data_IF_531710874195
#
_entry.id   IF_531710874195
#
_cell.length_a   1.000
_cell.length_b   1.000
_cell.length_c   1.000
_cell.angle_alpha   90.00
_cell.angle_beta   90.00
_cell.angle_gamma   90.00
#
_symmetry.space_group_name_H-M   'P 1'
#
loop_
_entity.id
_entity.type
_entity.pdbx_description
1 polymer ?
#
# COMPACT_ATOMS: atom_id res chain seq x y z
N UNK A 1 -3.04 -22.83 -33.20
CA UNK A 1 -4.18 -21.67 -33.65
C UNK A 1 -5.53 -22.37 -32.39
N UNK A 2 -5.18 -21.62 -31.41
CA UNK A 2 -6.49 -21.66 -30.39
C UNK A 2 -6.38 -20.31 -29.96
N UNK A 3 -6.75 -19.61 -30.66
CA UNK A 3 -7.04 -17.92 -30.32
C UNK A 3 -8.30 -17.51 -31.23
N UNK A 4 -9.09 -16.92 -30.46
CA UNK A 4 -10.49 -16.04 -30.53
C UNK A 4 -11.86 -16.91 -30.13
N UNK A 5 -11.36 -17.43 -28.95
CA UNK A 5 -13.42 -17.34 -28.07
C UNK A 5 -12.94 -17.09 -26.85
N UNK A 6 -12.81 -16.18 -27.16
CA UNK A 6 -12.78 -15.30 -25.55
C UNK A 6 -14.18 -14.96 -25.35
N UNK A 7 -14.83 -14.83 -24.17
CA UNK A 7 -16.25 -14.43 -23.45
C UNK A 7 -16.06 -13.12 -23.97
N UNK A 8 -17.01 -12.55 -24.55
CA UNK A 8 -17.46 -10.86 -24.74
C UNK A 8 -18.15 -10.98 -23.14
N UNK A 9 -19.60 -11.92 -23.12
CA UNK A 9 -20.24 -11.28 -21.71
C UNK A 9 -18.90 -11.31 -20.43
N UNK A 10 -17.75 -12.12 -20.55
CA UNK A 10 -16.90 -12.27 -19.28
C UNK A 10 -16.40 -11.09 -19.05
N UNK A 11 -15.48 -10.26 -20.36
CA UNK A 11 -15.18 -9.42 -20.60
C UNK A 11 -15.63 -7.96 -19.80
N UNK A 12 -16.85 -7.90 -20.46
CA UNK A 12 -17.92 -6.81 -19.96
C UNK A 12 -18.27 -7.26 -18.32
N UNK A 13 -18.44 -8.33 -17.81
CA UNK A 13 -18.22 -8.56 -16.20
C UNK A 13 -16.95 -7.86 -15.59
N UNK A 14 -15.57 -8.48 -16.35
CA UNK A 14 -14.60 -7.78 -15.60
C UNK A 14 -14.89 -6.27 -15.45
N UNK A 15 -14.74 -5.59 -16.51
CA UNK A 15 -15.08 -4.05 -16.98
C UNK A 15 -15.82 -3.58 -15.73
N UNK A 16 -17.26 -4.05 -15.60
CA UNK A 16 -18.25 -3.82 -14.84
C UNK A 16 -17.36 -4.08 -13.02
N UNK A 17 -16.82 -4.68 -12.63
CA UNK A 17 -15.76 -5.29 -11.72
C UNK A 17 -15.05 -4.74 -11.46
N UNK A 18 -14.06 -4.11 -12.29
CA UNK A 18 -13.08 -3.11 -11.78
C UNK A 18 -13.68 -1.19 -11.75
N UNK A 19 -14.66 -1.15 -12.10
CA UNK A 19 -15.02 0.05 -12.00
C UNK A 19 -15.44 0.40 -10.66
N UNK A 20 -16.32 -0.88 -10.65
CA UNK A 20 -17.25 -0.68 -9.18
C UNK A 20 -16.24 -1.16 -8.15
N UNK A 21 -15.23 -1.76 -7.71
CA UNK A 21 -14.06 -1.75 -6.88
C UNK A 21 -13.36 -0.73 -6.93
N UNK A 22 -13.28 0.33 -7.82
CA UNK A 22 -12.75 1.52 -7.97
C UNK A 22 -13.70 2.55 -6.91
N UNK A 23 -15.00 2.31 -7.66
CA UNK A 23 -16.39 3.47 -7.09
C UNK A 23 -16.42 2.91 -5.27
N UNK A 24 -15.99 1.55 -4.78
CA UNK A 24 -15.73 1.17 -3.18
C UNK A 24 -14.53 1.56 -2.82
N UNK A 25 -13.56 1.47 -3.62
CA UNK A 25 -11.89 2.02 -3.11
C UNK A 25 -11.19 2.97 -4.21
N UNK A 26 -11.67 4.61 -3.65
CA UNK A 26 -10.91 5.08 -5.12
C UNK A 26 -9.78 5.67 -5.44
N UNK A 27 -9.33 5.28 -3.63
CA UNK A 27 -7.31 4.81 -3.94
C UNK A 27 -6.60 4.37 -4.47
N UNK A 28 -7.32 3.10 -4.43
CA UNK A 28 -7.46 2.16 -5.81
C UNK A 28 -7.24 2.43 -7.00
N UNK A 29 -8.39 3.50 -7.45
CA UNK A 29 -8.18 3.96 -8.77
C UNK A 29 -6.98 4.96 -8.83
N UNK A 30 -6.89 5.76 -7.79
CA UNK A 30 -5.63 6.53 -7.99
C UNK A 30 -4.44 5.90 -8.59
N UNK A 31 -4.31 4.88 -7.12
CA UNK A 31 -3.18 3.96 -7.53
C UNK A 31 -2.95 3.24 -8.89
N UNK A 32 -4.17 2.85 -9.54
CA UNK A 32 -3.66 1.92 -11.07
C UNK A 32 -3.90 3.47 -11.86
N UNK A 33 -4.40 4.29 -11.70
CA UNK A 33 -4.16 5.24 -12.96
C UNK A 33 -5.17 5.94 -12.96
N UNK A 34 -6.98 5.09 -12.74
CA UNK A 34 -7.84 5.93 -13.30
C UNK A 34 -8.16 6.78 -12.01
N UNK A 35 -7.85 8.24 -12.42
CA UNK A 35 -7.72 9.49 -11.97
C UNK A 35 -9.42 9.99 -11.67
N UNK A 36 -9.89 10.12 -12.86
CA UNK A 36 -11.55 10.63 -12.60
C UNK A 36 -12.78 9.39 -12.83
N UNK A 37 -13.36 10.28 -11.48
CA UNK A 37 -13.82 11.01 -10.52
C UNK A 37 -13.03 10.25 -9.26
N UNK A 38 -12.09 9.34 -9.04
CA UNK A 38 -11.38 8.77 -8.05
C UNK A 38 -10.53 9.38 -6.97
N UNK A 39 -9.71 10.37 -7.68
CA UNK A 39 -8.55 11.61 -6.93
C UNK A 39 -9.56 12.40 -6.01
N UNK A 40 -10.70 12.64 -6.58
CA UNK A 40 -11.72 13.47 -5.59
C UNK A 40 -12.50 13.01 -4.52
N UNK A 41 -12.47 11.90 -4.19
CA UNK A 41 -12.70 10.87 -3.80
C UNK A 41 -12.52 10.36 -2.47
N UNK A 42 -12.66 10.33 -1.31
CA UNK A 42 -13.03 9.05 -0.31
C UNK A 42 -13.65 7.84 -0.20
N UNK A 43 -13.00 7.00 0.62
CA UNK A 43 -14.27 5.72 0.54
C UNK A 43 -15.14 5.72 1.91
N UNK A 44 -15.82 5.19 1.77
CA UNK A 44 -16.81 5.45 2.90
C UNK A 44 -16.08 4.03 3.91
N UNK A 45 -15.95 5.47 5.18
CA UNK A 45 -14.76 5.05 6.61
C UNK A 45 -15.56 3.72 7.10
N UNK A 46 -16.89 3.77 7.01
CA UNK A 46 -16.98 2.23 7.99
C UNK A 46 -17.10 1.03 7.68
N UNK A 47 -17.32 0.38 8.45
CA UNK A 47 -17.06 -1.36 8.05
C UNK A 47 -18.09 -1.66 7.02
N UNK A 48 -19.39 -1.07 7.02
CA UNK A 48 -19.95 -1.40 6.30
C UNK A 48 -19.06 -1.37 4.07
N UNK A 49 -18.59 -0.54 4.24
CA UNK A 49 -17.94 -0.84 2.84
C UNK A 49 -17.16 -2.22 2.48
N UNK A 50 -16.93 -2.84 4.01
CA UNK A 50 -16.12 -3.80 3.55
C UNK A 50 -17.12 -5.48 3.55
N UNK A 51 -18.39 -5.01 4.06
CA UNK A 51 -19.46 -5.95 3.72
C UNK A 51 -20.22 -5.84 2.45
N UNK A 52 -19.98 -4.52 1.86
CA UNK A 52 -20.58 -4.15 0.36
C UNK A 52 -19.73 -5.20 -0.33
N UNK A 53 -18.29 -4.40 -0.19
CA UNK A 53 -16.98 -5.21 -1.33
C UNK A 53 -17.91 -7.04 -1.27
N UNK A 54 -17.86 -7.58 -0.03
CA UNK A 54 -17.73 -9.10 -0.15
C UNK A 54 -19.40 -9.09 -0.64
N UNK A 55 -20.50 -8.62 -0.56
CA UNK A 55 -21.46 -9.19 -1.22
C UNK A 55 -21.14 -8.75 -3.22
N UNK A 56 -20.71 -7.69 -3.24
CA UNK A 56 -19.98 -7.42 -4.46
C UNK A 56 -19.43 -8.66 -5.00
N UNK A 57 -18.59 -9.10 -4.59
CA UNK A 57 -17.42 -10.02 -5.23
C UNK A 57 -18.44 -11.74 -4.81
N UNK A 58 -19.39 -11.82 -4.37
CA UNK A 58 -20.16 -12.86 -4.64
C UNK A 58 -20.97 -12.47 -5.49
N UNK A 59 -21.56 -11.83 -5.91
CA UNK A 59 -22.79 -11.52 -6.84
C UNK A 59 -21.93 -12.26 -8.21
N UNK A 60 -20.73 -11.16 -8.07
CA UNK A 60 -19.69 -11.34 -9.57
C UNK A 60 -19.51 -12.84 -9.50
N UNK A 61 -19.10 -13.39 -8.75
CA UNK A 61 -18.56 -14.49 -8.63
C UNK A 61 -19.47 -15.91 -9.55
N UNK A 62 -20.53 -15.78 -8.63
CA UNK A 62 -21.43 -16.09 -9.29
C UNK A 62 -22.14 -15.99 -10.94
N UNK A 63 -22.22 -14.56 -11.47
CA UNK A 63 -22.38 -14.33 -12.57
C UNK A 63 -21.20 -14.96 -13.60
N UNK A 64 -19.85 -14.85 -12.77
CA UNK A 64 -18.57 -14.88 -13.82
C UNK A 64 -18.87 -16.70 -14.14
N UNK A 65 -19.12 -17.55 -12.88
CA UNK A 65 -19.46 -19.29 -12.70
C UNK A 65 -20.28 -19.46 -13.84
N UNK A 66 -21.74 -18.40 -13.79
CA UNK A 66 -22.65 -19.19 -14.78
C UNK A 66 -21.93 -18.55 -16.28
N UNK A 67 -21.23 -17.77 -16.51
CA UNK A 67 -20.66 -17.69 -17.75
C UNK A 67 -19.72 -18.41 -18.26
N UNK A 68 -18.79 -19.23 -17.24
CA UNK A 68 -17.87 -19.93 -17.60
C UNK A 68 -18.73 -21.25 -17.97
N UNK A 69 -19.96 -21.71 -17.46
CA UNK A 69 -20.71 -22.50 -17.52
C UNK A 69 -21.33 -22.93 -19.22
N UNK A 70 -21.62 -21.85 -19.61
CA UNK A 70 -22.13 -21.60 -20.89
C UNK A 70 -21.50 -21.50 -22.23
N UNK A 71 -19.70 -20.50 -21.59
CA UNK A 71 -19.09 -20.35 -22.67
C UNK A 71 -17.61 -20.57 -22.34
N UNK A 72 -17.29 -20.85 -23.39
CA UNK A 72 -15.62 -21.16 -23.12
C UNK A 72 -14.68 -20.15 -23.07
N UNK A 73 -13.67 -19.85 -22.06
CA UNK A 73 -13.35 -19.08 -21.50
C UNK A 73 -11.58 -19.20 -22.09
N UNK A 74 -10.89 -18.47 -22.33
CA UNK A 74 -9.47 -18.10 -22.77
C UNK A 74 -8.53 -18.52 -21.11
N UNK A 75 -7.55 -18.45 -21.74
CA UNK A 75 -6.41 -18.73 -20.26
C UNK A 75 -6.50 -17.30 -19.63
N UNK A 76 -6.36 -16.27 -20.14
CA UNK A 76 -6.35 -15.08 -19.03
C UNK A 76 -8.01 -14.68 -18.71
N UNK A 77 -8.64 -15.00 -19.24
CA UNK A 77 -10.48 -15.05 -18.68
C UNK A 77 -10.26 -16.50 -17.39
N UNK A 78 -9.78 -17.81 -18.16
CA UNK A 78 -9.66 -18.31 -16.65
C UNK A 78 -9.07 -17.92 -15.53
N UNK A 79 -7.47 -17.35 -15.56
CA UNK A 79 -6.93 -16.73 -14.65
C UNK A 79 -7.48 -16.07 -13.87
N UNK A 80 -8.33 -14.74 -14.45
CA UNK A 80 -9.55 -14.04 -14.01
C UNK A 80 -10.24 -14.49 -13.36
N UNK A 81 -11.09 -15.68 -13.46
CA UNK A 81 -12.17 -16.47 -12.69
C UNK A 81 -11.49 -16.86 -11.69
N UNK A 82 -10.52 -17.35 -11.60
CA UNK A 82 -9.52 -18.21 -10.49
C UNK A 82 -9.06 -16.65 -9.32
N UNK A 83 -8.77 -15.76 -9.70
CA UNK A 83 -8.62 -14.56 -8.98
C UNK A 83 -9.82 -14.04 -7.87
N UNK A 84 -10.67 -14.00 -9.11
CA UNK A 84 -11.74 -13.45 -8.52
C UNK A 84 -12.68 -14.63 -7.25
N UNK A 85 -12.17 -15.98 -7.31
CA UNK A 85 -12.49 -16.76 -6.64
C UNK A 85 -11.88 -17.05 -4.93
N UNK A 86 -10.60 -16.54 -5.36
CA UNK A 86 -9.57 -16.01 -4.27
C UNK A 86 -9.91 -14.80 -3.70
N UNK A 87 -10.15 -13.86 -4.62
CA UNK A 87 -11.05 -13.17 -3.81
C UNK A 87 -11.58 -12.53 -3.07
N UNK A 88 -12.90 -13.44 -3.40
CA UNK A 88 -14.10 -13.42 -3.07
C UNK A 88 -14.03 -14.33 -1.00
N UNK A 89 -13.27 -15.44 -1.28
CA UNK A 89 -12.93 -16.49 -0.18
C UNK A 89 -12.23 -15.24 0.27
N UNK A 90 -10.86 -14.51 0.40
CA UNK A 90 -10.14 -13.75 1.41
C UNK A 90 -11.02 -12.53 1.77
N UNK A 91 -11.86 -11.95 0.96
CA UNK A 91 -13.05 -11.18 1.68
C UNK A 91 -13.64 -11.46 2.48
N UNK A 92 -14.43 -12.81 1.94
CA UNK A 92 -15.21 -13.18 2.83
C UNK A 92 -14.48 -13.83 4.41
N UNK A 93 -13.33 -14.39 4.79
CA UNK A 93 -12.61 -14.70 5.70
C UNK A 93 -12.02 -13.12 6.45
N UNK A 94 -12.05 -11.86 5.67
CA UNK A 94 -11.91 -10.69 6.38
C UNK A 94 -13.22 -10.22 7.02
N UNK A 95 -14.13 -10.70 6.43
CA UNK A 95 -15.73 -10.19 7.31
C UNK A 95 -16.19 -11.06 8.61
N UNK A 96 -16.17 -12.58 7.84
CA UNK A 96 -16.60 -13.39 9.00
C UNK A 96 -15.65 -14.35 10.17
N UNK A 97 -13.91 -14.85 9.82
CA UNK A 97 -13.60 -15.48 10.53
C UNK A 97 -12.66 -14.63 10.93
N UNK A 98 -12.01 -13.81 10.45
CA UNK A 98 -11.04 -12.57 10.96
C UNK A 98 -11.04 -10.97 10.51
N UNK A 99 -11.93 -10.48 11.15
CA UNK A 99 -12.43 -8.67 11.09
C UNK A 99 -11.60 -7.86 11.30
N UNK A 100 -9.66 -7.76 10.60
CA UNK A 100 -9.26 -7.17 11.08
C UNK A 100 -9.24 -5.70 10.92
N UNK A 101 -11.25 -4.82 10.32
CA UNK A 101 -10.83 -3.51 10.13
C UNK A 101 -11.89 -3.31 10.96
N UNK A 102 -12.52 -4.49 12.53
CA UNK A 102 -12.61 -3.97 13.39
C UNK A 102 -11.51 -4.39 14.24
N UNK A 103 -10.68 -4.62 14.54
CA UNK A 103 -9.09 -4.52 14.95
C UNK A 103 -7.98 -3.61 14.77
N UNK A 104 -7.70 -3.44 13.49
CA UNK A 104 -6.74 -2.49 13.42
C UNK A 104 -7.56 -0.66 13.03
N UNK A 105 -7.69 0.22 13.95
CA UNK A 105 -8.20 1.46 13.77
C UNK A 105 -7.11 2.35 12.90
N UNK A 106 -6.82 1.88 11.64
CA UNK A 106 -5.42 2.61 11.20
C UNK A 106 -6.83 3.40 9.64
N UNK A 107 -6.43 4.64 10.03
CA UNK A 107 -7.66 5.59 9.08
C UNK A 107 -6.71 6.57 8.46
N UNK A 108 -5.29 6.82 8.52
CA UNK A 108 -4.63 8.24 8.09
C UNK A 108 -4.38 8.09 6.70
N UNK A 109 -4.55 6.10 6.29
CA UNK A 109 -3.59 5.85 5.14
C UNK A 109 -4.48 6.52 3.91
N UNK A 110 -6.14 6.22 4.17
CA UNK A 110 -7.40 6.38 2.76
C UNK A 110 -7.07 7.78 2.72
N UNK A 111 -6.69 9.42 3.91
CA UNK A 111 -6.69 10.46 3.37
C UNK A 111 -5.41 11.10 2.76
N UNK A 112 -4.44 10.17 3.41
CA UNK A 112 -2.96 10.54 3.32
C UNK A 112 -2.16 9.78 1.66
N UNK A 113 -2.49 8.74 1.52
CA UNK A 113 -1.91 7.81 0.20
C UNK A 113 -1.95 8.38 -0.98
N UNK A 114 -3.11 8.01 -1.46
CA UNK A 114 -3.50 8.27 -2.97
C UNK A 114 -3.16 10.02 -2.95
N UNK A 115 -3.43 11.13 -2.06
CA UNK A 115 -2.78 11.94 -2.21
C UNK A 115 -1.24 12.69 -2.52
N UNK A 116 -0.67 11.30 -1.97
CA UNK A 116 0.88 11.34 -1.88
C UNK A 116 1.01 11.20 -3.76
N UNK A 117 0.44 10.24 -4.19
CA UNK A 117 0.52 10.57 -5.78
C UNK A 117 0.11 11.37 -6.60
N UNK A 118 -0.51 12.16 -6.14
CA UNK A 118 -1.04 13.75 -6.91
C UNK A 118 0.09 14.90 -6.60
N UNK A 119 0.97 14.50 -5.85
CA UNK A 119 2.08 15.42 -5.66
C UNK A 119 3.18 14.79 -6.51
N UNK A 120 3.47 13.23 -6.85
CA UNK A 120 4.81 12.73 -7.05
C UNK A 120 4.06 12.60 -8.72
N UNK A 121 3.20 12.05 -9.38
CA UNK A 121 2.94 11.63 -10.66
C UNK A 121 2.97 12.93 -11.50
N UNK A 122 3.33 12.66 -13.05
CA UNK A 122 2.51 13.68 -13.59
C UNK A 122 1.93 13.54 -14.62
N UNK A 123 0.51 13.16 -14.40
CA UNK A 123 -0.89 13.00 -15.00
C UNK A 123 -2.18 13.86 -15.38
N UNK A 124 -1.96 15.18 -14.79
CA UNK A 124 -3.33 16.04 -14.75
C UNK A 124 -2.62 17.13 -14.68
N UNK A 125 -2.65 18.36 -15.02
CA UNK A 125 -2.63 19.45 -14.80
C UNK A 125 -2.47 19.95 -12.92
N UNK A 126 -1.73 21.10 -12.55
CA UNK A 126 -1.73 20.86 -11.30
C UNK A 126 -2.96 21.62 -10.60
N UNK A 127 -3.89 22.70 -11.47
CA UNK A 127 -5.21 23.53 -11.42
C UNK A 127 -6.05 22.02 -10.80
N UNK A 128 -6.04 20.98 -12.26
CA UNK A 128 -6.73 19.51 -11.92
C UNK A 128 -6.68 19.26 -10.60
N UNK A 129 -5.54 18.95 -10.09
CA UNK A 129 -4.77 18.07 -8.89
C UNK A 129 -5.25 18.72 -7.57
N UNK A 130 -5.29 19.93 -7.65
CA UNK A 130 -5.76 21.05 -7.14
C UNK A 130 -7.43 20.68 -6.33
N UNK A 131 -8.16 20.84 -7.40
CA UNK A 131 -9.63 20.54 -7.00
C UNK A 131 -9.58 18.92 -6.56
N UNK A 132 -9.49 18.10 -7.02
CA UNK A 132 -9.16 16.78 -6.49
C UNK A 132 -9.25 16.63 -5.24
N UNK A 133 -7.68 17.31 -4.81
CA UNK A 133 -6.53 17.25 -3.39
C UNK A 133 -8.58 17.73 -2.82
N UNK A 134 -8.53 19.44 -2.60
CA UNK A 134 -9.91 20.28 -2.07
C UNK A 134 -10.76 19.29 -1.81
N UNK A 135 -11.31 18.68 -2.53
CA UNK A 135 -12.53 17.93 -2.67
C UNK A 135 -12.28 16.32 -1.93
N UNK A 136 -11.04 16.07 -2.01
CA UNK A 136 -10.91 14.67 -1.09
C UNK A 136 -10.36 15.02 0.46
N UNK A 137 -9.85 16.55 0.56
CA UNK A 137 -9.84 16.79 2.01
C UNK A 137 -10.91 17.28 2.66
N UNK A 138 -11.95 17.83 2.02
CA UNK A 138 -13.40 18.16 2.14
C UNK A 138 -14.28 17.07 2.88
N UNK A 139 -13.96 15.57 2.96
CA UNK A 139 -14.44 14.38 2.99
C UNK A 139 -13.66 14.06 3.80
N UNK A 140 -12.28 14.05 4.60
CA UNK A 140 -11.99 13.60 5.59
C UNK A 140 -13.13 14.11 6.76
N UNK A 141 -14.04 14.41 7.61
CA UNK A 141 -14.36 14.70 8.40
C UNK A 141 -15.28 14.08 8.74
N UNK A 142 -16.05 13.75 7.16
CA UNK A 142 -17.23 12.81 6.95
C UNK A 142 -16.49 10.95 7.31
N UNK A 143 -15.63 11.08 6.46
CA UNK A 143 -15.00 9.56 6.65
C UNK A 143 -14.06 9.00 8.05
N UNK A 144 -13.72 10.04 9.03
CA UNK A 144 -13.21 9.81 10.18
C UNK A 144 -14.53 9.30 11.06
N UNK A 145 -15.59 10.27 10.98
CA UNK A 145 -16.93 10.04 11.75
C UNK A 145 -17.39 8.33 11.47
N UNK A 146 -17.64 7.97 9.95
CA UNK A 146 -18.01 6.64 9.53
C UNK A 146 -16.63 5.64 10.14
N UNK A 147 -15.46 5.87 9.95
CA UNK A 147 -14.49 4.93 10.59
C UNK A 147 -14.83 4.26 12.07
N UNK A 148 -15.18 5.58 13.18
CA UNK A 148 -14.86 5.51 14.65
C UNK A 148 -16.52 4.17 14.77
N UNK A 149 -17.46 4.43 13.53
CA UNK A 149 -18.68 3.50 13.49
C UNK A 149 -18.07 1.66 13.81
N UNK A 150 -17.22 1.45 13.46
CA UNK A 150 -16.27 0.15 13.17
C UNK A 150 -15.74 -0.46 14.02
N UNK A 151 -15.92 0.24 15.58
CA UNK A 151 -15.33 -0.33 16.96
C UNK A 151 -16.58 0.01 17.77
N UNK A 152 -17.71 -0.12 17.15
CA UNK A 152 -18.85 -0.40 17.85
C UNK A 152 -20.06 -1.43 17.44
N UNK A 153 -19.99 -2.82 17.57
CA UNK A 153 -18.85 -3.45 18.46
C UNK A 153 -17.28 -3.73 17.59
N UNK A 154 -16.66 -3.16 18.25
CA UNK A 154 -15.08 -3.70 17.89
C UNK A 154 -14.21 -4.20 18.79
N UNK A 155 -13.18 -5.12 18.33
CA UNK A 155 -11.88 -5.45 18.96
C UNK A 155 -10.83 -4.84 18.93
N UNK A 156 -10.28 -3.16 19.21
CA UNK A 156 -9.29 -2.73 18.82
C UNK A 156 -7.76 -3.73 19.18
N UNK A 157 -7.33 -3.85 18.39
CA UNK A 157 -5.12 -4.58 18.77
C UNK A 157 -4.61 -3.09 19.46
N UNK A 158 -4.06 -3.37 20.72
CA UNK A 158 -2.91 -2.28 21.46
C UNK A 158 -2.05 -1.92 20.43
N UNK A 159 -1.15 -2.74 20.18
CA UNK A 159 -0.19 -2.67 19.22
C UNK A 159 -0.44 -1.45 17.61
N UNK A 160 -1.70 -2.43 17.41
CA UNK A 160 -1.91 -1.39 16.23
C UNK A 160 -2.89 -0.31 16.73
N UNK A 161 -3.44 0.25 17.71
CA UNK A 161 -3.82 1.36 18.05
C UNK A 161 -2.77 2.64 18.33
N UNK A 162 -1.68 2.10 19.19
CA UNK A 162 -0.56 2.95 19.16
C UNK A 162 -0.17 3.23 17.90
N UNK A 163 0.11 2.53 16.66
CA UNK A 163 1.10 2.64 14.95
C UNK A 163 0.16 3.61 15.02
N UNK A 164 -1.43 3.01 14.74
CA UNK A 164 -2.58 4.33 14.39
C UNK A 164 -2.65 5.69 14.99
N UNK A 165 -2.15 5.99 16.14
CA UNK A 165 -2.26 7.04 16.89
C UNK A 165 -0.76 8.64 16.33
N UNK A 166 0.41 7.23 15.71
CA UNK A 166 1.71 7.75 15.43
C UNK A 166 1.23 8.10 14.15
N UNK A 167 0.48 7.52 13.20
CA UNK A 167 -0.08 7.79 11.95
C UNK A 167 -0.53 8.77 12.12
N UNK A 168 -1.42 9.12 12.68
CA UNK A 168 -2.83 10.12 12.45
C UNK A 168 -2.03 11.74 13.14
N UNK A 169 -1.02 11.27 14.22
CA UNK A 169 -0.30 12.43 14.28
C UNK A 169 0.27 13.45 13.46
N UNK A 170 0.45 12.66 12.17
CA UNK A 170 1.62 13.29 11.48
C UNK A 170 0.61 13.57 10.09
N UNK A 171 -0.76 13.37 10.15
CA UNK A 171 -1.40 14.01 9.54
C UNK A 171 -1.49 15.38 9.47
N UNK A 172 -1.38 15.98 10.69
CA UNK A 172 -1.96 18.30 10.30
C UNK A 172 -0.34 18.53 9.15
N UNK A 173 0.48 18.12 9.79
CA UNK A 173 1.53 18.38 9.18
C UNK A 173 1.50 18.01 7.57
N UNK A 174 0.90 16.99 6.94
CA UNK A 174 0.97 16.52 5.94
C UNK A 174 -0.17 17.45 5.28
N UNK A 175 -1.53 18.00 5.91
CA UNK A 175 -2.45 18.60 5.39
C UNK A 175 -1.80 19.97 4.82
N UNK A 176 -1.07 20.51 5.93
CA UNK A 176 -0.87 22.17 5.89
C UNK A 176 0.44 21.75 4.50
N UNK A 177 1.24 21.14 4.52
CA UNK A 177 2.25 21.00 3.33
C UNK A 177 1.23 21.00 1.79
N UNK A 178 0.07 19.67 1.86
CA UNK A 178 -0.72 19.95 0.57
C UNK A 178 -1.35 21.35 0.16
N UNK A 179 -1.98 22.05 1.63
CA UNK A 179 -2.23 23.46 1.12
C UNK A 179 -1.31 24.11 0.47
N UNK A 180 -0.13 24.53 1.20
CA UNK A 180 1.28 25.02 0.46
C UNK A 180 1.80 24.89 -0.87
N UNK A 181 1.34 23.69 -1.10
CA UNK A 181 1.67 23.06 -3.22
C UNK A 181 0.41 23.04 -3.65
N UNK A 182 -0.61 22.73 -3.47
CA UNK A 182 -1.61 23.21 -4.26
C UNK A 182 -2.47 24.39 -4.39
N UNK A 183 -2.12 25.22 -3.46
CA UNK A 183 -2.63 26.63 -3.72
C UNK A 183 -1.36 27.50 -4.58
N UNK A 184 -0.31 27.02 -5.31
CA UNK A 184 0.17 27.94 -5.84
C UNK A 184 -0.07 28.02 -7.54
N UNK A 185 -1.25 26.82 -7.80
CA UNK A 185 -1.66 26.58 -8.79
C UNK A 185 -2.96 27.17 -8.99
N UNK A 186 -3.48 27.41 -8.06
CA UNK A 186 -5.09 27.06 -7.64
C UNK A 186 -5.79 28.99 -8.17
N UNK A 187 -6.87 28.65 -8.38
CA UNK A 187 -7.87 30.29 -8.36
C UNK A 187 -7.71 30.44 -7.43
N UNK A 188 -7.55 32.06 -6.92
CA UNK A 188 -8.09 32.40 -5.59
C UNK A 188 -9.76 31.51 -4.97
N UNK A 189 -10.34 31.34 -5.69
CA UNK A 189 -11.46 30.67 -5.09
C UNK A 189 -11.31 29.29 -4.61
N UNK A 190 -10.47 28.62 -5.30
CA UNK A 190 -9.91 27.24 -5.18
C UNK A 190 -8.99 27.29 -3.79
N UNK A 191 -8.01 28.26 -3.98
CA UNK A 191 -7.04 28.22 -2.72
C UNK A 191 -8.13 28.35 -1.30
N UNK A 192 -9.20 29.06 -2.12
CA UNK A 192 -9.72 29.83 -0.29
C UNK A 192 -10.59 28.53 0.16
N UNK A 193 -11.37 27.82 -0.97
CA UNK A 193 -11.70 26.60 -0.63
C UNK A 193 -10.76 25.47 -0.18
N UNK A 194 -9.69 25.26 -0.47
CA UNK A 194 -8.57 24.36 -0.34
C UNK A 194 -8.50 24.70 1.21
N UNK A 195 -8.00 26.01 1.88
CA UNK A 195 -7.70 26.41 3.52
C UNK A 195 -9.10 25.56 3.96
N UNK A 196 -10.28 26.09 3.71
CA UNK A 196 -11.73 26.21 4.57
C UNK A 196 -11.54 24.45 4.78
N UNK A 197 -10.93 23.75 3.88
CA UNK A 197 -11.40 21.94 3.97
C UNK A 197 -9.90 21.68 4.72
N UNK A 198 -9.47 22.17 4.84
CA UNK A 198 -8.00 21.62 5.69
C UNK A 198 -7.92 22.49 6.65
N UNK A 199 -8.49 23.79 7.53
CA UNK A 199 -8.92 24.08 8.45
C UNK A 199 -9.74 22.67 9.16
N UNK A 200 -10.92 22.26 8.50
CA UNK A 200 -11.85 21.46 8.94
C UNK A 200 -11.00 20.22 9.19
N UNK A 201 -10.95 19.70 8.19
CA UNK A 201 -10.15 18.49 8.15
C UNK A 201 -8.65 18.20 9.16
N UNK A 202 -8.32 19.37 9.57
CA UNK A 202 -6.98 19.58 10.68
C UNK A 202 -8.06 19.03 12.25
N UNK A 203 -9.40 19.70 12.28
CA UNK A 203 -9.58 20.04 13.35
C UNK A 203 -10.69 18.26 14.02
N UNK A 204 -11.04 17.82 12.52
CA UNK A 204 -11.38 16.22 12.49
C UNK A 204 -10.36 15.58 13.45
N UNK A 205 -9.48 15.54 12.42
CA UNK A 205 -8.18 14.62 13.02
C UNK A 205 -7.57 14.67 14.35
N UNK A 206 -7.63 16.14 14.63
CA UNK A 206 -6.90 15.97 16.30
C UNK A 206 -8.54 15.44 16.96
N UNK A 207 -9.60 15.70 16.66
CA UNK A 207 -10.79 14.58 17.40
C UNK A 207 -10.10 13.68 17.00
N UNK A 208 -10.09 12.93 16.20
CA UNK A 208 -9.62 11.41 15.98
C UNK A 208 -8.59 10.97 16.30
N UNK A 209 -7.14 11.59 16.88
CA UNK A 209 -6.22 11.60 17.13
C UNK A 209 -6.85 11.38 19.18
N UNK A 210 -7.64 11.74 19.63
CA UNK A 210 -8.66 11.35 21.34
C UNK A 210 -9.34 10.78 21.64
N UNK A 211 -9.55 10.35 20.06
CA UNK A 211 -11.00 9.34 20.35
C UNK A 211 -9.98 7.43 19.99
N UNK A 212 -8.66 8.04 19.38
CA UNK A 212 -7.82 6.66 18.90
C UNK A 212 -7.03 6.39 20.85
N UNK A 213 -6.66 7.39 21.25
CA UNK A 213 -5.99 7.62 22.60
C UNK A 213 -7.20 7.05 23.50
N UNK A 214 -7.89 7.51 23.34
CA UNK A 214 -9.45 6.78 24.54
C UNK A 214 -9.51 5.37 24.18
N UNK A 215 -9.73 4.61 22.57
CA UNK A 215 -9.51 3.41 22.29
C UNK A 215 -8.78 2.34 22.73
N UNK A 216 -7.35 3.24 23.06
CA UNK A 216 -5.82 2.46 23.45
C UNK A 216 -6.55 1.75 24.98
N UNK A 217 -6.80 2.91 25.71
CA UNK A 217 -7.13 2.28 26.66
C UNK A 217 -7.92 1.01 27.17
N UNK A 218 -9.09 0.67 25.99
CA UNK A 218 -9.33 -0.49 25.99
C UNK A 218 -9.39 -1.92 25.30
N UNK A 219 -7.86 -1.12 24.35
CA UNK A 219 -7.78 -2.07 23.46
C UNK A 219 -6.70 -3.17 23.99
N UNK A 220 -7.37 -4.44 23.16
CA UNK A 220 -7.07 -5.95 23.57
C UNK A 220 -5.55 -6.25 23.07
N UNK A 221 -4.70 -6.62 23.89
CA UNK A 221 -3.03 -6.86 23.83
C UNK A 221 -2.81 -8.14 22.55
N UNK A 222 -3.92 -9.20 22.59
CA UNK A 222 -4.03 -10.29 21.62
C UNK A 222 -4.23 -9.78 20.14
N UNK A 223 -3.33 -10.42 19.29
CA UNK A 223 -3.49 -9.46 17.83
C UNK A 223 -3.49 -11.10 16.95
N UNK A 224 -2.62 -12.15 17.43
CA UNK A 224 -2.60 -13.41 16.84
C UNK A 224 -3.93 -14.07 16.24
N UNK A 225 -3.75 -14.28 14.98
CA UNK A 225 -4.95 -14.77 14.59
C UNK A 225 -5.24 -16.28 14.98
N UNK A 226 -5.09 -17.40 15.28
CA UNK A 226 -4.64 -18.53 16.01
C UNK A 226 -4.57 -19.64 14.73
N UNK A 227 -4.24 -20.63 14.95
CA UNK A 227 -3.83 -21.44 14.12
C UNK A 227 -5.55 -21.91 13.07
N UNK A 228 -6.38 -22.35 13.08
CA UNK A 228 -7.44 -22.20 12.84
C UNK A 228 -7.75 -21.10 11.38
N UNK A 229 -7.54 -20.20 11.93
CA UNK A 229 -7.62 -19.20 10.89
C UNK A 229 -6.34 -18.83 10.13
N UNK A 230 -4.97 -19.56 10.63
CA UNK A 230 -4.17 -19.24 9.40
C UNK A 230 -4.33 -20.68 8.82
N UNK A 231 -4.58 -21.82 8.94
CA UNK A 231 -5.11 -22.97 8.24
C UNK A 231 -6.21 -22.47 7.24
N UNK A 232 -7.36 -21.76 7.77
CA UNK A 232 -8.17 -21.13 6.37
C UNK A 232 -7.22 -20.56 5.57
N UNK A 233 -6.71 -19.35 5.94
CA UNK A 233 -5.91 -18.36 5.07
C UNK A 233 -5.11 -19.36 4.16
N UNK A 234 -3.93 -19.94 4.84
CA UNK A 234 -2.93 -20.76 3.92
C UNK A 234 -4.05 -21.74 3.04
N UNK A 235 -5.31 -22.30 2.48
CA UNK A 235 -6.27 -22.68 2.05
C UNK A 235 -6.32 -21.86 1.03
N UNK A 236 -7.21 -21.14 1.68
CA UNK A 236 -7.61 -20.09 0.98
C UNK A 236 -6.73 -19.66 -0.60
N UNK A 237 -5.52 -19.18 0.02
CA UNK A 237 -4.17 -18.77 -0.78
C UNK A 237 -3.14 -19.81 -1.45
N UNK A 238 -3.82 -21.29 -1.38
CA UNK A 238 -3.26 -22.13 -2.26
C UNK A 238 -2.48 -22.64 -1.57
N UNK A 239 -1.70 -22.41 -0.21
CA UNK A 239 -0.50 -23.22 0.00
C UNK A 239 -0.92 -24.46 0.65
N UNK A 240 -0.32 -25.54 -0.15
CA UNK A 240 -0.71 -26.96 0.89
C UNK A 240 0.10 -27.42 1.41
N UNK A 241 0.48 -26.53 2.70
CA UNK A 241 0.80 -26.52 3.62
C UNK A 241 0.05 -26.44 5.05
N UNK A 242 0.30 -27.23 6.45
CA UNK A 242 -0.60 -26.64 7.62
C UNK A 242 0.34 -25.79 8.86
N UNK A 243 -0.30 -25.18 9.38
CA UNK A 243 0.21 -24.15 10.50
C UNK A 243 2.10 -24.61 10.73
N UNK A 244 1.60 -26.04 11.32
CA UNK A 244 3.22 -26.77 11.99
C UNK A 244 4.29 -26.64 11.03
N UNK A 245 3.82 -27.32 9.39
CA UNK A 245 4.25 -27.16 8.37
C UNK A 245 5.49 -25.97 8.25
N UNK A 246 4.29 -24.87 8.05
CA UNK A 246 5.31 -23.38 8.34
C UNK A 246 5.92 -23.57 8.85
N UNK A 247 5.33 -23.54 10.53
CA UNK A 247 6.66 -22.96 11.53
C UNK A 247 7.99 -24.33 11.58
N UNK A 248 8.10 -25.17 11.52
CA UNK A 248 8.87 -26.38 10.95
C UNK A 248 9.62 -25.73 9.74
N UNK A 249 9.39 -25.86 8.85
CA UNK A 249 9.94 -24.73 7.59
C UNK A 249 10.95 -23.51 8.19
N UNK A 250 9.98 -22.55 8.68
CA UNK A 250 10.67 -21.59 9.17
C UNK A 250 11.66 -21.72 10.09
N UNK A 251 11.61 -22.77 11.01
CA UNK A 251 12.76 -22.84 12.39
C UNK A 251 14.04 -23.55 11.56
N UNK A 252 13.69 -24.48 10.75
CA UNK A 252 14.72 -25.17 9.65
C UNK A 252 15.66 -24.06 8.83
N UNK A 253 14.51 -22.98 8.04
CA UNK A 253 15.09 -22.01 7.37
C UNK A 253 16.11 -21.04 8.31
N UNK A 254 15.64 -20.33 9.74
CA UNK A 254 16.32 -19.63 10.52
C UNK A 254 17.37 -20.39 10.58
N UNK A 255 17.53 -21.90 11.00
CA UNK A 255 18.67 -22.34 11.18
C UNK A 255 19.74 -22.56 10.23
N UNK A 256 19.44 -22.32 9.08
CA UNK A 256 20.32 -22.82 7.91
C UNK A 256 20.94 -21.27 7.29
N UNK A 257 20.26 -20.13 7.15
CA UNK A 257 20.70 -18.55 7.15
C UNK A 257 21.26 -18.29 8.67
N UNK A 258 21.32 -18.66 9.64
CA UNK A 258 21.52 -17.87 10.88
C UNK A 258 23.33 -19.19 10.98
N UNK A 259 23.80 -20.42 9.97
CA UNK A 259 24.78 -21.22 9.37
C UNK A 259 25.54 -20.42 8.55
N UNK A 260 24.98 -20.25 7.51
CA UNK A 260 25.01 -19.23 5.88
C UNK A 260 25.59 -18.22 6.55
N UNK A 261 25.01 -17.38 7.55
CA UNK A 261 25.47 -15.93 8.20
C UNK A 261 26.95 -16.01 8.68
N UNK A 262 26.81 -17.01 9.78
CA UNK A 262 28.12 -17.07 10.48
C UNK A 262 29.86 -17.53 9.76
N UNK A 263 29.15 -18.46 8.81
CA UNK A 263 30.00 -18.63 7.46
C UNK A 263 31.15 -17.54 6.81
N UNK A 264 29.66 -16.74 6.02
CA UNK A 264 29.87 -15.16 5.31
C UNK A 264 30.52 -14.46 6.52
N UNK A 265 29.62 -14.19 7.70
CA UNK A 265 30.96 -13.08 8.42
C UNK A 265 32.43 -13.45 8.74
N UNK A 266 32.66 -14.74 9.32
CA UNK A 266 34.25 -15.10 8.98
C UNK A 266 34.31 -15.25 7.91
N UNK A 267 34.21 -15.33 6.53
CA UNK A 267 35.20 -14.75 5.16
C UNK A 267 35.29 -13.22 5.01
N UNK A 268 34.45 -12.47 5.63
CA UNK A 268 34.31 -10.89 5.55
C UNK A 268 35.14 -10.46 6.68
N UNK A 269 35.50 -10.95 7.91
CA UNK A 269 36.51 -10.45 9.09
C UNK A 269 36.83 -11.74 9.19
N UNK A 270 37.83 -12.45 8.64
CA UNK A 270 38.67 -13.41 9.29
C UNK A 270 39.61 -13.36 10.40
N UNK A 271 39.08 -13.91 11.51
CA UNK A 271 39.99 -13.84 13.08
C UNK A 271 39.25 -12.98 14.01
N UNK A 272 38.26 -12.55 13.51
CA UNK A 272 37.27 -10.88 14.01
C UNK A 272 35.97 -11.79 14.68
N UNK A 273 35.77 -11.09 15.99
CA UNK A 273 34.60 -11.63 16.68
C UNK A 273 33.08 -11.45 15.96
N UNK A 274 31.74 -11.89 16.72
CA UNK A 274 30.45 -11.63 15.92
C UNK A 274 30.44 -10.29 15.88
N UNK A 275 30.09 -9.81 14.29
CA UNK A 275 29.26 -8.52 14.17
C UNK A 275 30.38 -7.78 13.76
N UNK A 276 31.82 -8.37 13.50
CA UNK A 276 33.10 -7.60 12.71
C UNK A 276 32.46 -6.89 11.38
N UNK A 277 32.24 -8.11 10.68
CA UNK A 277 31.59 -8.34 9.15
C UNK A 277 30.49 -6.78 9.17
N UNK A 278 29.51 -6.88 10.27
CA UNK A 278 28.53 -5.86 10.03
C UNK A 278 28.91 -4.16 9.90
N UNK A 279 29.80 -3.98 11.55
CA UNK A 279 30.86 -3.43 11.46
C UNK A 279 31.62 -2.65 9.78
N UNK A 280 32.48 -3.03 9.46
CA UNK A 280 33.09 -3.57 8.03
C UNK A 280 32.63 -2.61 7.21
N UNK A 281 30.81 -3.65 7.12
CA UNK A 281 30.01 -2.68 5.90
C UNK A 281 29.67 -1.80 5.91
N UNK A 282 29.58 -1.07 7.61
CA UNK A 282 28.49 -0.12 7.99
C UNK A 282 29.76 1.24 7.99
N UNK A 283 31.44 0.89 8.02
CA UNK A 283 32.11 1.74 7.47
C UNK A 283 32.37 1.81 5.94
N UNK A 284 31.71 1.22 5.15
CA UNK A 284 31.76 1.24 3.63
C UNK A 284 30.31 2.23 2.85
N UNK A 285 29.77 2.75 4.10
CA UNK A 285 28.80 4.14 3.32
C UNK A 285 29.23 4.92 2.92
N UNK A 286 28.40 5.75 2.09
CA UNK A 286 28.45 7.09 1.13
C UNK A 286 28.66 8.03 2.21
N UNK A 287 29.67 8.86 1.62
CA UNK A 287 30.11 9.82 2.68
C UNK A 287 29.12 10.93 2.73
N UNK A 288 28.14 11.17 2.27
CA UNK A 288 26.55 12.02 2.62
C UNK A 288 25.72 11.47 1.92
N UNK A 289 24.33 12.06 2.31
CA UNK A 289 22.65 11.40 1.51
C UNK A 289 22.94 11.61 0.10
N UNK A 290 23.59 12.68 -0.11
CA UNK A 290 23.23 13.61 -1.69
C UNK A 290 24.51 12.07 -2.50
N UNK A 291 25.71 11.93 -1.69
CA UNK A 291 26.38 10.76 -2.34
C UNK A 291 25.09 9.42 -2.51
N UNK A 292 24.66 8.98 -1.94
CA UNK A 292 24.03 7.78 -1.55
C UNK A 292 22.86 8.33 -2.78
N UNK A 293 22.13 8.95 -2.51
CA UNK A 293 21.22 9.09 -3.62
C UNK A 293 22.14 8.98 -5.07
N UNK A 294 23.13 9.33 -5.14
CA UNK A 294 23.67 9.44 -6.65
C UNK A 294 23.85 7.81 -7.00
N UNK A 295 24.63 6.92 -5.59
CA UNK A 295 24.78 6.05 -6.60
C UNK A 295 23.67 5.34 -6.20
N UNK A 296 22.96 5.42 -6.05
CA UNK A 296 21.25 5.19 -5.96
C UNK A 296 21.08 5.03 -7.64
N UNK A 297 20.93 6.19 -8.13
CA UNK A 297 21.16 5.76 -9.36
C UNK A 297 21.54 5.22 -10.62
N UNK A 298 22.99 5.20 -10.11
CA UNK A 298 23.84 4.48 -10.63
C UNK A 298 23.66 2.82 -10.92
N UNK A 299 23.18 2.48 -9.19
CA UNK A 299 22.99 1.09 -8.78
C UNK A 299 21.73 0.67 -9.63
N UNK A 300 20.36 1.56 -10.07
CA UNK A 300 19.61 1.13 -10.90
C UNK A 300 19.26 0.79 -12.07
N UNK A 301 20.51 1.70 -12.58
CA UNK A 301 20.97 2.02 -14.37
C UNK A 301 21.73 -0.15 -14.60
N UNK A 302 22.36 -0.11 -13.13
CA UNK A 302 23.54 -1.36 -13.11
C UNK A 302 22.83 -2.60 -13.07
N UNK A 303 21.45 -2.25 -12.21
CA UNK A 303 20.78 -3.66 -12.13
C UNK A 303 19.97 -3.67 -13.59
N UNK A 304 19.42 -2.71 -14.29
CA UNK A 304 18.48 -2.82 -15.46
C UNK A 304 19.56 -3.39 -16.72
N UNK A 305 20.47 -2.81 -16.93
CA UNK A 305 21.81 -3.85 -17.64
C UNK A 305 21.85 -5.24 -16.87
N UNK A 306 22.26 -5.38 -16.04
CA UNK A 306 22.28 -6.95 -15.78
C UNK A 306 21.01 -7.87 -16.12
N UNK A 307 19.41 -7.09 -15.77
CA UNK A 307 18.06 -8.28 -16.01
C UNK A 307 18.46 -8.47 -17.15
N UNK A 308 18.93 -7.63 -18.47
CA UNK A 308 18.91 -7.24 -20.05
C UNK A 308 20.18 -8.14 -20.08
N UNK A 309 20.92 -7.94 -20.04
CA UNK A 309 22.36 -9.19 -20.43
C UNK A 309 21.98 -10.07 -19.60
N UNK A 310 21.52 -10.64 -18.89
CA UNK A 310 21.26 -12.31 -18.17
C UNK A 310 19.76 -12.79 -18.63
N UNK A 311 18.86 -12.50 -19.57
CA UNK A 311 17.53 -12.35 -20.34
C UNK A 311 16.41 -13.03 -18.73
N UNK A 312 16.99 -12.03 -17.87
CA UNK A 312 16.06 -12.52 -16.45
C UNK A 312 14.52 -12.06 -16.60
N UNK A 313 14.36 -10.72 -17.31
CA UNK A 313 13.31 -10.53 -17.25
C UNK A 313 12.82 -9.39 -18.61
N UNK A 314 11.97 -9.51 -19.25
CA UNK A 314 11.49 -8.06 -20.52
C UNK A 314 11.75 -6.35 -19.52
N UNK A 315 12.48 -5.85 -19.94
CA UNK A 315 12.80 -4.64 -19.60
C UNK A 315 12.33 -3.38 -20.24
N UNK A 316 11.46 -2.29 -20.45
CA UNK A 316 10.90 -1.48 -21.16
C UNK A 316 12.40 -0.41 -20.70
N UNK A 317 13.07 -0.32 -21.69
CA UNK A 317 14.22 0.85 -21.18
C UNK A 317 13.74 2.05 -21.19
N UNK A 318 12.60 2.75 -21.78
CA UNK A 318 12.09 3.72 -22.21
C UNK A 318 11.28 4.03 -20.66
N UNK A 319 10.86 3.11 -20.11
CA UNK A 319 10.13 3.19 -18.85
C UNK A 319 11.08 4.26 -17.74
N UNK A 320 10.36 4.94 -17.35
CA UNK A 320 11.34 6.15 -16.73
C UNK A 320 11.39 5.74 -14.89
N UNK A 321 11.82 5.22 -14.39
CA UNK A 321 12.32 4.86 -12.83
C UNK A 321 12.97 7.14 -12.01
N UNK A 322 12.23 7.44 -11.55
CA UNK A 322 11.89 8.86 -11.06
C UNK A 322 12.75 8.61 -9.24
N UNK A 323 13.64 8.72 -9.25
CA UNK A 323 14.09 8.76 -7.57
C UNK A 323 14.04 10.20 -7.20
N UNK A 324 14.02 10.18 -6.05
CA UNK A 324 13.67 11.55 -5.54
C UNK A 324 13.66 11.33 -4.00
N UNK A 325 14.01 12.36 -3.43
CA UNK A 325 13.99 11.92 -2.02
C UNK A 325 12.71 12.14 -0.98
N UNK A 326 12.90 11.00 -0.09
CA UNK A 326 11.19 11.54 0.52
C UNK A 326 10.93 12.41 1.13
N UNK A 327 9.78 12.86 1.12
CA UNK A 327 9.04 13.88 2.21
C UNK A 327 9.14 13.73 3.23
N UNK A 328 9.51 14.41 3.84
CA UNK A 328 9.79 14.87 5.59
C UNK A 328 8.99 14.29 6.47
N UNK A 329 7.36 14.50 6.30
CA UNK A 329 6.00 14.04 6.59
C UNK A 329 5.71 12.35 6.54
N UNK A 330 6.75 11.65 5.65
CA UNK A 330 6.81 10.22 5.27
C UNK A 330 8.09 9.75 5.80
N UNK A 331 8.63 9.99 6.17
CA UNK A 331 10.33 9.47 6.57
C UNK A 331 9.95 8.60 8.00
N UNK A 332 8.73 8.81 8.46
CA UNK A 332 8.53 7.90 10.21
C UNK A 332 8.20 6.43 9.55
N UNK A 333 6.86 6.55 8.39
CA UNK A 333 6.40 5.47 7.23
C UNK A 333 7.54 4.83 6.77
N UNK A 334 8.41 5.63 5.84
CA UNK A 334 9.79 5.34 5.16
C UNK A 334 10.70 5.38 5.37
N UNK A 335 10.96 4.47 6.33
CA UNK A 335 12.49 4.46 7.32
C UNK A 335 14.04 4.69 6.63
N UNK A 336 14.11 4.21 5.58
CA UNK A 336 14.93 3.42 4.18
C UNK A 336 14.51 4.44 2.95
N UNK A 337 13.93 3.56 2.45
CA UNK A 337 13.15 3.66 0.75
C UNK A 337 11.89 3.32 0.78
N UNK A 338 11.33 3.60 -0.29
CA UNK A 338 10.00 3.18 -0.95
C UNK A 338 10.29 2.86 -2.41
N UNK A 339 9.24 2.04 -3.14
CA UNK A 339 9.23 2.07 -4.52
C UNK A 339 7.53 2.27 -4.73
N UNK A 340 7.26 3.53 -5.67
CA UNK A 340 5.92 3.08 -5.67
C UNK A 340 6.07 2.80 -7.34
N UNK A 341 4.91 2.03 -7.62
CA UNK A 341 5.11 1.24 -9.20
C UNK A 341 3.88 1.97 -10.30
N UNK A 342 4.78 2.21 -11.29
CA UNK A 342 4.06 2.70 -12.30
C UNK A 342 2.48 2.31 -12.58
N UNK A 343 1.60 3.47 -12.75
CA UNK A 343 -0.07 2.83 -12.73
C UNK A 343 -0.65 2.31 -14.10
N UNK A 344 -0.84 1.19 -13.80
CA UNK A 344 -0.97 0.53 -15.39
C UNK A 344 -2.56 0.60 -16.50
N UNK A 345 -2.94 1.74 -15.86
CA UNK A 345 -3.71 2.75 -16.87
C UNK A 345 -3.29 4.46 -16.84
N UNK A 346 -2.43 4.63 -16.37
CA UNK A 346 -1.44 5.82 -17.13
C UNK A 346 -1.28 5.24 -18.25
N UNK A 347 -1.04 6.43 -19.49
CA UNK A 347 -0.08 6.61 -20.77
C UNK A 347 1.49 6.51 -20.63
N UNK A 348 1.59 7.27 -19.34
CA UNK A 348 3.14 7.52 -18.71
C UNK A 348 3.18 6.51 -17.77
N UNK A 349 4.10 5.76 -18.26
CA UNK A 349 4.63 4.33 -17.06
C UNK A 349 5.76 5.19 -16.30
N UNK A 350 5.48 5.64 -14.98
CA UNK A 350 6.49 6.45 -14.06
C UNK A 350 6.55 5.55 -12.59
N UNK A 351 7.87 4.97 -12.78
CA UNK A 351 7.88 4.68 -11.17
C UNK A 351 8.58 5.23 -10.82
N UNK A 352 8.28 5.24 -8.94
CA UNK A 352 8.93 6.20 -7.94
C UNK A 352 9.58 5.36 -6.73
N UNK A 353 11.30 6.03 -7.23
CA UNK A 353 12.30 5.01 -6.06
C UNK A 353 11.94 6.71 -5.01
N UNK A 354 11.46 6.15 -3.59
CA UNK A 354 12.12 7.05 -2.46
C UNK A 354 13.21 7.08 -2.32
N UNK A 355 13.93 7.66 -1.59
CA UNK A 355 15.21 7.21 -0.46
C UNK A 355 14.85 8.16 0.79
N UNK A 356 15.14 7.93 1.88
CA UNK A 356 14.66 8.86 2.74
C UNK A 356 16.30 9.15 3.58
N UNK A 357 16.62 10.65 3.91
CA UNK A 357 17.21 11.33 4.20
C UNK A 357 17.75 10.58 5.26
N UNK A 358 19.20 10.45 5.67
CA UNK A 358 19.97 10.20 6.67
C UNK A 358 21.20 10.49 7.26
N UNK A 359 21.44 10.95 8.25
CA UNK A 359 23.07 11.52 8.36
C UNK A 359 23.30 10.85 9.80
N UNK A 360 24.39 10.82 9.80
CA UNK A 360 25.23 10.37 11.15
C UNK A 360 25.49 8.94 11.24
N UNK A 361 25.41 8.33 12.55
CA UNK A 361 24.91 6.84 12.36
C UNK A 361 23.80 6.36 11.68
N UNK A 362 22.64 6.86 11.50
CA UNK A 362 21.30 6.62 11.52
C UNK A 362 21.81 6.33 9.09
N UNK A 363 22.66 7.08 8.97
CA UNK A 363 23.17 7.10 7.59
C UNK A 363 23.86 5.62 7.25
N UNK A 364 24.95 5.58 8.42
CA UNK A 364 25.49 4.00 8.38
C UNK A 364 24.40 2.74 8.42
N UNK A 365 23.60 2.87 8.97
CA UNK A 365 22.41 1.96 9.11
C UNK A 365 21.72 1.43 8.06
N UNK A 366 21.42 2.80 7.67
CA UNK A 366 20.27 2.26 6.44
C UNK A 366 20.76 2.46 4.77
N UNK A 367 22.38 3.15 4.35
CA UNK A 367 22.91 2.91 3.14
C UNK A 367 24.29 2.36 3.53
#
# INVERSE_FOLDING_TARGET
MRGDMASEDFDALNDEMVRELFRLNPDAGTRFGMHDPYDGMLPHGGFRRVEDTSAHLTSWLRKAERIAASEELDDDQQTSLEVLRMSEALQRFAVDDYPQGRMSPEAAEAPGGAMLLMLTRDYATPEKKAEWASSKVGEIPRYLEQFRTRFTPGRPVKHWTRMSIESAEGLPTFLEFLENHFKKDATARLAADLSKNVARAREAVEEHIDWLKNLEERALPEFAMGPDNLAKLLKIRGFPLTPDQVLAFGEASLKSLRAERAETESRMAPGLGPGAAVAIMKDDTPASFDDAFAEAALEVERAKRFMVENDIATVDYDAKLHIVETPSFMASAIPTAALEMAAPFEERQQGILMLTRASGEALRDVY
#
